data_IF_762239965790
#
_entry.id   IF_762239965790
#
_cell.length_a   1.000
_cell.length_b   1.000
_cell.length_c   1.000
_cell.angle_alpha   90.00
_cell.angle_beta   90.00
_cell.angle_gamma   90.00
#
_symmetry.space_group_name_H-M   'P 1'
#
loop_
_entity.id
_entity.type
_entity.pdbx_description
1 polymer ?
#
# COMPACT_ATOMS: atom_id res chain seq x y z
N UNK A 1 9.21 -10.44 14.87
CA UNK A 1 8.02 -11.30 15.34
C UNK A 1 6.66 -10.47 14.36
N UNK A 2 5.82 -11.13 14.57
CA UNK A 2 4.62 -10.88 13.47
C UNK A 2 3.22 -10.48 14.83
N UNK A 3 2.54 -9.20 14.85
CA UNK A 3 1.92 -8.63 15.74
C UNK A 3 0.56 -8.16 15.09
N UNK A 4 -0.69 -8.16 15.44
CA UNK A 4 -1.88 -7.22 15.69
C UNK A 4 -1.14 -5.81 15.54
N UNK A 5 -1.83 -5.12 14.68
CA UNK A 5 -1.60 -3.53 14.79
C UNK A 5 -2.26 -2.91 16.39
N UNK A 6 -1.50 -1.78 17.02
CA UNK A 6 -2.48 -1.26 17.72
C UNK A 6 -3.24 0.03 17.24
N UNK A 7 -4.17 0.27 18.04
CA UNK A 7 -5.15 1.52 17.62
C UNK A 7 -4.54 2.31 16.71
N UNK A 8 -3.57 3.17 17.00
CA UNK A 8 -3.07 3.94 16.68
C UNK A 8 -2.71 4.01 15.52
N UNK A 9 -1.95 2.67 15.25
CA UNK A 9 -1.30 2.51 13.76
C UNK A 9 -2.22 2.05 12.89
N UNK A 10 -3.53 1.28 13.21
CA UNK A 10 -4.51 0.96 12.67
C UNK A 10 -5.41 2.41 12.34
N UNK A 11 -5.39 3.53 13.07
CA UNK A 11 -5.99 4.79 12.53
C UNK A 11 -4.97 5.53 11.28
N UNK A 12 -3.83 5.61 11.66
CA UNK A 12 -2.59 5.85 10.54
C UNK A 12 -2.76 4.88 9.18
N UNK A 13 -2.50 3.43 9.31
CA UNK A 13 -3.59 2.93 8.21
C UNK A 13 -4.63 3.81 7.47
N UNK A 14 -5.69 3.19 8.55
CA UNK A 14 -6.97 3.88 7.74
C UNK A 14 -7.05 5.09 7.14
N UNK A 15 -6.29 6.44 7.73
CA UNK A 15 -6.19 8.25 7.24
C UNK A 15 -5.43 7.59 6.02
N UNK A 16 -4.52 7.04 6.24
CA UNK A 16 -3.63 6.88 4.67
C UNK A 16 -4.72 5.98 3.68
N UNK A 17 -5.11 4.74 4.03
CA UNK A 17 -5.77 4.30 2.57
C UNK A 17 -7.11 5.23 2.59
N UNK A 18 -7.86 5.93 3.53
CA UNK A 18 -9.03 6.64 3.02
C UNK A 18 -8.47 8.32 2.07
N UNK A 19 -7.56 8.44 2.32
CA UNK A 19 -6.44 9.42 1.32
C UNK A 19 -6.15 8.60 -0.11
N UNK A 20 -6.30 7.76 -0.34
CA UNK A 20 -5.98 6.87 -1.72
C UNK A 20 -7.77 6.11 -1.77
N UNK A 21 -8.19 6.47 -1.25
CA UNK A 21 -9.91 6.08 -1.63
C UNK A 21 -9.98 4.48 -1.39
N UNK A 22 -9.29 3.89 -0.73
CA UNK A 22 -9.42 2.25 -0.65
C UNK A 22 -9.81 2.04 0.87
N UNK A 23 -10.02 2.77 1.66
CA UNK A 23 -10.54 2.75 3.05
C UNK A 23 -11.96 1.21 3.31
N UNK A 24 -12.64 1.15 2.29
CA UNK A 24 -13.33 0.50 2.17
C UNK A 24 -12.83 -0.99 1.75
N UNK A 25 -11.93 -1.38 1.06
CA UNK A 25 -11.51 -2.10 0.41
C UNK A 25 -10.73 -3.00 1.70
N UNK A 26 -10.30 -2.13 2.90
CA UNK A 26 -8.98 -2.52 3.38
C UNK A 26 -9.48 -2.66 4.96
N UNK A 27 -10.52 -2.23 5.41
CA UNK A 27 -11.37 -1.66 6.54
C UNK A 27 -11.64 -3.14 7.15
N UNK A 28 -12.20 -4.55 6.59
CA UNK A 28 -11.93 -5.92 7.08
C UNK A 28 -11.51 -6.71 6.75
N UNK A 29 -9.93 -6.35 6.33
CA UNK A 29 -9.26 -7.11 5.86
C UNK A 29 -7.99 -7.12 6.85
N UNK A 30 -7.29 -8.62 7.21
CA UNK A 30 -6.50 -8.57 8.27
C UNK A 30 -5.21 -7.96 7.79
N UNK A 31 -4.85 -7.40 8.50
CA UNK A 31 -3.04 -6.90 8.69
C UNK A 31 -2.50 -7.05 9.68
N UNK A 32 -1.25 -7.46 9.81
CA UNK A 32 -0.13 -7.20 10.60
C UNK A 32 0.82 -6.57 10.27
N UNK A 33 1.34 -6.34 11.37
CA UNK A 33 2.90 -5.80 11.68
C UNK A 33 3.70 -7.04 11.58
N UNK A 34 5.28 -6.98 11.36
CA UNK A 34 6.24 -7.88 11.31
C UNK A 34 6.86 -7.03 11.78
N UNK A 35 7.84 -6.99 13.14
CA UNK A 35 8.64 -6.04 13.83
C UNK A 35 10.04 -6.38 14.06
N UNK A 36 11.02 -5.96 13.09
CA UNK A 36 12.71 -5.52 12.61
C UNK A 36 13.49 -4.88 12.87
N UNK A 37 13.35 -4.17 12.28
CA UNK A 37 14.41 -2.89 11.64
C UNK A 37 13.59 -2.03 11.52
N UNK A 38 11.94 -2.33 10.78
CA UNK A 38 11.52 -1.26 10.47
C UNK A 38 10.17 -2.03 10.73
N UNK A 39 8.94 -1.19 10.70
CA UNK A 39 7.23 -2.07 11.07
C UNK A 39 7.16 -2.30 9.70
N UNK A 40 7.10 -3.03 8.86
CA UNK A 40 6.63 -3.95 7.67
C UNK A 40 4.85 -3.71 7.89
N UNK A 41 3.83 -3.43 6.95
CA UNK A 41 2.83 -4.15 6.86
C UNK A 41 2.48 -5.02 6.18
N UNK A 42 1.72 -6.18 6.45
CA UNK A 42 1.43 -7.22 5.91
C UNK A 42 -0.11 -7.64 5.96
N UNK A 43 -0.49 -7.68 4.38
CA UNK A 43 -2.31 -8.57 4.04
C UNK A 43 -1.82 -9.46 3.84
N UNK A 44 -3.10 -10.13 4.41
CA UNK A 44 -2.98 -12.02 4.88
C UNK A 44 -4.51 -12.33 4.82
N UNK A 45 -4.68 -13.42 4.63
CA UNK A 45 -6.01 -14.02 4.77
C UNK A 45 -5.81 -14.55 6.58
N UNK A 46 -7.10 -15.25 6.62
CA UNK A 46 -7.36 -15.40 8.22
C UNK A 46 -6.22 -17.06 8.57
N UNK A 47 -6.41 -18.16 7.54
CA UNK A 47 -5.57 -18.72 7.87
C UNK A 47 -4.04 -18.34 7.97
N UNK A 48 -3.19 -17.71 7.04
CA UNK A 48 -1.89 -17.49 7.40
C UNK A 48 -1.47 -15.80 8.46
N UNK A 49 -2.61 -15.79 8.63
CA UNK A 49 -3.08 -14.86 10.04
C UNK A 49 -2.54 -15.73 11.22
N UNK A 50 -3.42 -16.73 11.62
CA UNK A 50 -3.19 -17.48 12.54
C UNK A 50 -2.00 -18.43 12.49
N UNK A 51 -1.37 -18.93 10.96
CA UNK A 51 0.09 -19.33 10.96
C UNK A 51 1.36 -18.41 11.55
N UNK A 52 1.13 -17.19 11.33
CA UNK A 52 2.20 -16.15 10.94
C UNK A 52 2.22 -15.80 12.76
N UNK A 53 1.21 -15.54 13.26
CA UNK A 53 0.86 -15.11 15.11
C UNK A 53 1.31 -16.30 15.70
N UNK A 54 1.42 -17.57 15.28
CA UNK A 54 1.88 -18.85 15.76
C UNK A 54 3.25 -19.72 15.91
N UNK A 55 3.36 -19.20 14.56
CA UNK A 55 4.99 -19.73 14.31
C UNK A 55 5.96 -18.88 13.60
N UNK A 56 5.98 -17.39 13.65
CA UNK A 56 6.58 -16.37 13.23
C UNK A 56 7.11 -16.79 11.86
N UNK A 57 6.60 -16.96 11.04
CA UNK A 57 7.60 -17.74 9.88
C UNK A 57 8.10 -16.57 9.68
N UNK A 58 9.56 -16.48 8.19
CA UNK A 58 10.24 -15.70 7.70
C UNK A 58 9.81 -14.76 6.85
N UNK A 59 8.44 -15.28 6.24
CA UNK A 59 7.48 -14.33 5.09
C UNK A 59 6.08 -15.08 5.32
N UNK A 60 4.56 -14.26 5.50
CA UNK A 60 3.44 -14.93 5.90
C UNK A 60 2.38 -13.43 4.50
N UNK A 61 2.02 -14.10 3.47
CA UNK A 61 1.06 -13.00 3.07
C UNK A 61 1.79 -11.76 2.08
N UNK A 62 1.32 -10.56 1.67
CA UNK A 62 1.46 -9.78 0.55
C UNK A 62 2.64 -8.54 1.57
N UNK A 63 3.49 -8.22 1.46
CA UNK A 63 4.25 -7.13 2.19
C UNK A 63 3.09 -5.45 1.18
N UNK A 64 2.35 -5.08 2.20
CA UNK A 64 2.00 -3.40 1.67
C UNK A 64 2.95 -2.65 1.62
N UNK A 65 3.61 -2.48 2.83
CA UNK A 65 4.70 -1.58 2.35
C UNK A 65 5.32 -1.23 4.30
N UNK A 66 6.02 -0.08 4.83
CA UNK A 66 6.47 -0.10 5.96
C UNK A 66 5.73 1.31 6.19
N UNK A 67 5.64 1.16 8.19
CA UNK A 67 5.08 2.30 8.45
C UNK A 67 6.04 2.57 9.31
N UNK A 68 6.22 3.75 8.93
CA UNK A 68 7.21 5.16 9.63
C UNK A 68 6.54 6.18 10.38
N UNK A 69 6.68 6.94 10.00
CA UNK A 69 5.75 8.80 10.48
C UNK A 69 4.53 8.50 9.66
N UNK A 70 5.13 8.13 8.34
CA UNK A 70 4.01 7.98 7.29
C UNK A 70 4.17 6.42 6.48
N UNK A 71 3.01 5.67 5.79
CA UNK A 71 2.81 4.69 5.35
C UNK A 71 4.28 4.77 3.85
N UNK A 72 5.26 4.09 3.77
CA UNK A 72 5.63 4.09 2.34
C UNK A 72 5.55 2.49 1.66
N UNK A 73 4.99 2.64 0.77
CA UNK A 73 4.65 1.61 -0.01
C UNK A 73 5.61 0.41 -0.54
N UNK A 74 5.43 -0.64 -1.02
CA UNK A 74 6.26 -1.55 -1.21
C UNK A 74 5.16 -1.33 -3.03
N UNK A 75 5.79 -1.99 -4.45
CA UNK A 75 5.04 -2.47 -5.39
C UNK A 75 4.02 -2.82 -5.24
N UNK A 76 4.08 -4.28 -4.87
CA UNK A 76 3.12 -5.14 -4.46
C UNK A 76 1.97 -4.11 -3.61
N UNK A 77 1.98 -3.48 -2.77
CA UNK A 77 1.10 -2.42 -1.82
C UNK A 77 0.61 -1.07 -2.50
N UNK A 78 1.23 -0.88 -3.40
CA UNK A 78 0.98 -0.10 -4.71
C UNK A 78 0.42 -0.32 -5.97
N UNK A 79 0.32 -1.99 -6.39
CA UNK A 79 -0.19 -2.88 -7.10
C UNK A 79 -1.95 -2.71 -6.55
N UNK A 80 -2.08 -3.15 -5.36
CA UNK A 80 -3.23 -3.50 -4.80
C UNK A 80 -4.11 -2.55 -4.81
N UNK A 81 -3.26 -1.04 -4.44
CA UNK A 81 -4.13 0.24 -4.19
C UNK A 81 -4.53 0.91 -5.39
N UNK A 82 -3.53 0.58 -6.57
CA UNK A 82 -4.22 1.02 -7.91
C UNK A 82 -5.34 0.28 -8.88
N UNK A 83 -5.22 -1.06 -8.00
CA UNK A 83 -6.31 -1.78 -8.86
C UNK A 83 -7.73 -1.40 -7.86
N UNK A 84 -7.76 -1.09 -6.81
CA UNK A 84 -8.63 -1.11 -5.92
C UNK A 84 -9.66 1.10 -5.67
N UNK A 85 -8.35 1.81 -6.36
CA UNK A 85 -8.72 3.64 -6.08
C UNK A 85 -9.11 3.38 -7.54
N UNK A 86 -9.94 4.52 -7.03
CA UNK A 86 -10.26 5.34 -8.08
C UNK A 86 -10.09 6.85 -8.07
N UNK A 87 -9.16 7.19 -7.32
CA UNK A 87 -8.70 8.60 -7.05
C UNK A 87 -7.21 8.78 -7.35
N UNK A 88 -6.73 9.91 -7.82
CA UNK A 88 -5.27 10.16 -7.89
C UNK A 88 -4.78 9.04 -8.81
N UNK A 89 -5.35 9.35 -10.03
CA UNK A 89 -4.82 8.23 -11.59
C UNK A 89 -4.11 9.20 -12.78
N UNK A 90 -3.13 8.76 -12.61
CA UNK A 90 -2.70 9.25 -13.82
C UNK A 90 -2.48 8.37 -15.18
N UNK A 91 -2.73 8.30 -16.64
CA UNK A 91 -2.36 7.67 -17.59
C UNK A 91 -1.39 8.62 -18.53
N UNK A 92 -0.42 7.74 -18.58
CA UNK A 92 0.66 8.61 -19.67
C UNK A 92 1.15 8.04 -20.85
N UNK A 93 1.96 8.19 -21.98
CA UNK A 93 2.08 7.67 -23.12
C UNK A 93 3.12 7.02 -22.42
N UNK A 94 3.26 5.95 -24.11
CA UNK A 94 4.12 4.79 -24.23
C UNK A 94 5.42 5.11 -23.37
N UNK A 95 6.38 6.29 -24.08
CA UNK A 95 7.51 6.41 -23.77
C UNK A 95 7.23 6.81 -22.22
N UNK A 96 6.68 7.73 -20.93
CA UNK A 96 6.42 7.85 -20.21
C UNK A 96 6.66 6.44 -19.18
N UNK A 97 5.91 5.61 -19.60
CA UNK A 97 6.00 4.62 -19.20
C UNK A 97 7.32 3.77 -18.89
N UNK A 98 8.04 3.49 -20.16
CA UNK A 98 9.16 3.51 -19.86
C UNK A 98 10.24 3.26 -19.27
N UNK A 99 10.09 5.07 -19.07
CA UNK A 99 11.02 6.04 -18.06
C UNK A 99 10.75 5.77 -17.08
N UNK A 100 9.49 5.65 -16.14
CA UNK A 100 9.13 5.59 -14.87
C UNK A 100 9.11 4.22 -14.26
N UNK A 101 9.33 2.57 -15.26
CA UNK A 101 9.86 1.76 -14.80
C UNK A 101 10.95 2.20 -14.29
N UNK A 102 12.10 2.73 -15.08
CA UNK A 102 13.44 2.94 -14.77
C UNK A 102 13.74 3.68 -13.45
N UNK A 103 12.76 4.70 -12.57
CA UNK A 103 12.17 5.28 -11.52
C UNK A 103 12.80 6.56 -12.13
N UNK A 104 12.40 7.07 -13.49
CA UNK A 104 12.49 8.55 -13.98
C UNK A 104 11.07 8.86 -13.73
N UNK A 105 11.01 10.36 -13.22
CA UNK A 105 10.04 11.44 -13.71
C UNK A 105 8.94 11.36 -14.40
N UNK A 106 8.06 11.57 -14.15
CA UNK A 106 6.60 12.00 -15.35
C UNK A 106 6.87 13.12 -15.53
N UNK A 107 6.99 13.70 -16.57
CA UNK A 107 6.39 15.08 -17.10
C UNK A 107 5.37 15.35 -17.60
N UNK A 108 4.69 16.56 -17.34
CA UNK A 108 3.65 17.18 -17.59
C UNK A 108 2.76 16.53 -19.13
N UNK A 109 3.75 17.15 -19.67
CA UNK A 109 3.78 17.01 -21.17
C UNK A 109 3.46 15.02 -21.80
N UNK A 110 3.53 14.28 -20.82
CA UNK A 110 3.45 12.94 -21.03
C UNK A 110 2.29 12.52 -20.58
N UNK A 111 1.56 13.33 -19.58
CA UNK A 111 0.01 12.68 -19.13
C UNK A 111 -1.03 12.99 -20.22
N UNK A 112 -1.86 12.07 -20.36
CA UNK A 112 -2.78 11.72 -21.30
C UNK A 112 -3.91 12.24 -20.82
N UNK A 113 -4.42 11.16 -19.47
CA UNK A 113 -5.60 11.49 -18.56
C UNK A 113 -5.36 11.59 -17.47
N UNK A 114 -6.01 12.85 -16.83
CA UNK A 114 -5.96 12.60 -15.25
C UNK A 114 -7.56 12.38 -14.63
N UNK A 115 -7.26 12.03 -13.48
CA UNK A 115 -8.55 12.11 -12.61
C UNK A 115 -8.90 13.70 -12.02
N UNK A 116 -9.76 14.24 -11.39
CA UNK A 116 -10.27 15.40 -11.30
C UNK A 116 -10.00 15.81 -9.73
N UNK A 117 -9.21 15.01 -9.19
CA UNK A 117 -9.55 14.61 -7.84
C UNK A 117 -7.89 14.91 -6.93
N UNK A 118 -6.94 15.59 -8.10
CA UNK A 118 -5.78 16.44 -7.64
C UNK A 118 -6.05 18.07 -7.05
N UNK A 119 -6.46 17.95 -6.25
CA UNK A 119 -6.90 18.60 -5.09
C UNK A 119 -5.90 20.08 -4.87
N UNK A 120 -5.81 21.30 -5.21
CA UNK A 120 -4.35 22.24 -4.56
C UNK A 120 -4.33 21.83 -3.01
#
# INVERSE_FOLDING_TARGET
MYRELTREERTLLNRFFDKWGVFEYFKDKNLLIKEYNVREVYLMDDAAKQLALNHDPTLAGIKLGELKKTVWLSIEGASIIGKHSNYKKIMVNEHAEELVLYGRDIFGDSIIEHTNDFGE
#
